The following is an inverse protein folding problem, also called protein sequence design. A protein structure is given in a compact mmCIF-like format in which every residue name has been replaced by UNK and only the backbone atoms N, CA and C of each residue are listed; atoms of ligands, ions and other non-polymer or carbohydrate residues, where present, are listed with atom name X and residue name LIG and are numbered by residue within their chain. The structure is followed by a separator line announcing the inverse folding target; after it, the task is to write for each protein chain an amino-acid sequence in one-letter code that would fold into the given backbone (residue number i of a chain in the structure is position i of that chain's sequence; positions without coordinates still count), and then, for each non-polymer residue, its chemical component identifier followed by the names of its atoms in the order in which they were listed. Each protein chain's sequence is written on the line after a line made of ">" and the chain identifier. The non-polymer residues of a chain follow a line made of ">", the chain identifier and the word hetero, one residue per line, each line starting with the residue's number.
data_IF_924201230517
#
_entry.id   IF_924201230517
#
_cell.length_a   1.000
_cell.length_b   1.000
_cell.length_c   1.000
_cell.angle_alpha   90.00
_cell.angle_beta   90.00
_cell.angle_gamma   90.00
#
_symmetry.space_group_name_H-M   'P 1'
#
loop_
_entity.id
_entity.type
_entity.pdbx_description
1 polymer ?
#
# COMPACT_ATOMS: atom_id res chain seq x y z
N UNK A 1 17.08 2.58 -7.67
CA UNK A 1 16.86 3.57 -8.03
C UNK A 1 16.67 4.23 -6.65
N UNK A 2 17.43 5.60 -7.17
CA UNK A 2 17.43 6.50 -5.86
C UNK A 2 16.71 7.87 -6.02
N UNK A 3 15.56 8.46 -5.32
CA UNK A 3 15.00 9.01 -5.31
C UNK A 3 15.63 10.55 -4.94
N UNK A 4 15.13 11.60 -5.75
CA UNK A 4 15.52 13.13 -5.03
C UNK A 4 15.41 13.40 -3.69
N UNK A 5 16.16 13.73 -2.97
CA UNK A 5 15.91 14.54 -1.41
C UNK A 5 14.98 15.77 -1.62
N UNK A 6 13.88 15.66 -1.04
CA UNK A 6 12.78 16.05 -0.64
C UNK A 6 13.42 17.10 0.48
N UNK A 7 13.54 18.70 0.62
CA UNK A 7 13.87 19.80 1.66
C UNK A 7 12.79 20.18 2.16
N UNK A 8 12.41 20.04 3.39
CA UNK A 8 11.02 20.11 3.96
C UNK A 8 11.07 21.73 4.39
N UNK A 9 12.26 21.91 4.71
CA UNK A 9 12.70 23.65 5.17
C UNK A 9 14.33 23.80 5.15
N UNK A 10 14.59 25.18 4.91
CA UNK A 10 15.57 25.75 4.99
C UNK A 10 15.83 26.77 5.92
N UNK A 11 16.76 26.67 6.70
CA UNK A 11 17.21 27.75 7.59
C UNK A 11 15.72 27.76 9.20
N UNK A 12 16.54 28.49 9.75
CA UNK A 12 15.08 29.00 11.77
C UNK A 12 14.00 29.70 10.89
N UNK A 13 13.81 30.33 10.20
CA UNK A 13 12.42 30.87 9.51
C UNK A 13 11.84 29.82 9.02
N UNK A 14 12.80 29.68 8.04
CA UNK A 14 12.09 28.52 7.30
C UNK A 14 11.20 27.21 8.30
N UNK A 15 12.13 26.60 8.80
CA UNK A 15 11.87 25.76 10.26
C UNK A 15 10.05 26.65 10.89
N UNK A 16 10.24 27.33 11.45
CA UNK A 16 9.19 28.09 11.92
C UNK A 16 7.82 28.17 10.94
N UNK A 17 8.21 28.55 9.83
CA UNK A 17 7.07 28.32 8.67
C UNK A 17 6.40 26.92 8.46
N UNK A 18 7.72 25.77 8.59
CA UNK A 18 7.02 24.67 8.22
C UNK A 18 6.22 24.11 9.37
N UNK A 19 6.42 24.86 10.65
CA UNK A 19 5.73 24.30 12.34
C UNK A 19 4.49 24.69 12.20
N UNK A 20 4.21 26.30 11.81
CA UNK A 20 3.18 26.94 11.95
C UNK A 20 2.01 26.59 10.52
N UNK A 21 2.77 26.39 9.60
CA UNK A 21 1.51 25.35 8.09
C UNK A 21 2.03 23.96 8.38
N UNK A 22 2.26 23.01 9.68
CA UNK A 22 1.74 21.85 9.78
C UNK A 22 0.73 21.79 9.41
N UNK A 23 0.30 20.32 8.75
CA UNK A 23 -1.09 19.95 8.44
C UNK A 23 -1.77 19.26 9.86
N UNK A 24 -2.44 20.05 10.51
CA UNK A 24 -3.57 19.41 11.55
C UNK A 24 -4.31 18.12 11.08
N UNK A 25 -4.45 17.86 9.99
CA UNK A 25 -4.98 17.00 9.57
C UNK A 25 -4.11 15.68 8.53
N UNK A 26 -4.30 14.45 7.87
CA UNK A 26 -3.81 13.61 7.31
C UNK A 26 -3.34 14.40 5.67
N UNK A 27 -2.79 14.46 5.30
CA UNK A 27 -2.48 15.41 4.43
C UNK A 27 -1.39 14.40 3.30
N UNK A 28 -1.74 14.57 2.08
CA UNK A 28 -0.94 13.79 1.26
C UNK A 28 0.34 14.36 0.58
N UNK A 29 1.40 13.98 0.93
CA UNK A 29 2.81 14.38 0.31
C UNK A 29 3.31 13.80 -1.07
N UNK A 30 3.17 12.58 -1.04
CA UNK A 30 3.56 12.31 -2.50
C UNK A 30 2.94 10.90 -2.59
N UNK A 31 2.50 10.99 -3.98
CA UNK A 31 1.29 10.12 -4.78
C UNK A 31 2.57 9.38 -6.21
N UNK A 32 2.36 7.89 -6.33
CA UNK A 32 2.94 7.48 -6.92
C UNK A 32 2.31 6.29 -7.93
N UNK A 33 1.83 6.08 -8.66
CA UNK A 33 1.38 4.83 -9.31
C UNK A 33 2.53 4.38 -10.72
N UNK A 34 2.61 3.23 -10.75
CA UNK A 34 3.75 2.22 -11.32
C UNK A 34 3.17 1.28 -11.53
N UNK A 35 3.48 1.02 -12.95
CA UNK A 35 3.61 -0.52 -13.71
C UNK A 35 4.12 -1.28 -13.00
N UNK A 36 3.99 -2.17 -12.41
CA UNK A 36 5.43 -3.11 -11.83
C UNK A 36 5.82 -4.29 -12.28
N UNK A 37 4.41 -4.68 -13.77
CA UNK A 37 4.76 -5.89 -14.68
C UNK A 37 4.10 -5.81 -15.78
N UNK A 38 4.49 -5.52 -16.82
CA UNK A 38 4.00 -5.77 -18.71
C UNK A 38 4.57 -7.03 -19.25
N UNK A 39 3.49 -7.89 -19.19
CA UNK A 39 4.45 -9.32 -20.42
C UNK A 39 2.97 -9.66 -21.09
N UNK A 40 3.25 -9.46 -22.04
CA UNK A 40 2.46 -10.04 -23.31
C UNK A 40 3.15 -11.40 -23.88
N UNK A 41 3.43 -12.60 -24.35
CA UNK A 41 3.69 -13.71 -24.78
C UNK A 41 2.74 -14.42 -25.33
N UNK A 42 2.94 -14.65 -27.08
CA UNK A 42 2.74 -15.96 -27.71
C UNK A 42 3.94 -17.31 -27.06
N UNK A 43 2.91 -18.11 -27.18
CA UNK A 43 3.54 -19.58 -26.60
C UNK A 43 2.72 -21.03 -27.49
N UNK A 44 3.90 -21.06 -28.80
CA UNK A 44 3.70 -22.20 -29.59
C UNK A 44 3.29 -23.00 -28.51
N UNK A 45 2.65 -24.46 -28.68
CA UNK A 45 2.70 -25.46 -27.77
C UNK A 45 3.19 -26.69 -29.31
N UNK A 46 3.59 -28.08 -28.58
CA UNK A 46 3.58 -28.86 -29.63
C UNK A 46 2.74 -29.09 -30.32
N UNK A 47 1.20 -29.62 -29.74
CA UNK A 47 0.19 -29.81 -30.19
C UNK A 47 -0.23 -28.88 -31.68
N UNK A 48 0.51 -27.97 -31.77
CA UNK A 48 -0.09 -26.87 -32.96
C UNK A 48 -0.87 -26.03 -32.01
N UNK A 49 -1.31 -25.58 -30.83
CA UNK A 49 -2.19 -24.53 -30.38
C UNK A 49 -1.07 -23.21 -29.73
N UNK A 50 -1.87 -22.28 -30.06
CA UNK A 50 -1.06 -20.83 -29.80
C UNK A 50 -1.68 -20.61 -28.06
N UNK A 51 -1.05 -20.65 -26.99
CA UNK A 51 -1.68 -19.65 -25.74
C UNK A 51 -0.76 -18.09 -25.98
N UNK A 52 -1.66 -17.50 -26.39
CA UNK A 52 -1.07 -16.00 -25.79
C UNK A 52 -1.53 -15.52 -24.07
N UNK A 53 -0.84 -15.33 -23.61
CA UNK A 53 -0.17 -15.26 -22.37
C UNK A 53 -0.17 -13.72 -21.93
N UNK A 54 -1.04 -12.88 -21.09
CA UNK A 54 -0.94 -11.62 -21.03
C UNK A 54 -0.95 -11.18 -19.42
N UNK A 55 0.05 -10.57 -18.68
CA UNK A 55 0.09 -10.50 -17.44
C UNK A 55 0.25 -9.00 -17.31
N UNK A 56 -0.32 -8.13 -16.20
CA UNK A 56 0.02 -6.55 -15.81
C UNK A 56 -0.41 -6.51 -14.49
N UNK A 57 0.46 -5.77 -14.02
CA UNK A 57 0.58 -5.46 -12.43
C UNK A 57 0.85 -3.80 -12.56
N UNK A 58 -0.17 -3.43 -11.78
CA UNK A 58 0.12 -1.82 -11.01
C UNK A 58 0.36 -1.88 -9.49
N UNK A 59 1.09 -1.00 -8.76
CA UNK A 59 1.15 -0.81 -7.64
C UNK A 59 0.71 0.86 -7.88
N UNK A 60 0.01 0.99 -6.66
CA UNK A 60 0.02 2.95 -6.13
C UNK A 60 0.28 2.77 -4.73
N UNK A 61 0.80 3.79 -4.51
CA UNK A 61 1.57 4.64 -3.18
C UNK A 61 1.46 6.00 -2.81
N UNK A 62 0.77 6.21 -1.80
CA UNK A 62 0.34 7.45 -1.47
C UNK A 62 1.10 7.92 0.19
N UNK A 63 1.98 8.35 0.48
CA UNK A 63 2.34 8.91 1.59
C UNK A 63 1.54 10.22 2.15
N UNK A 64 1.48 9.87 3.13
CA UNK A 64 0.38 11.01 3.86
C UNK A 64 1.28 11.38 5.27
N UNK A 65 0.67 12.93 5.84
CA UNK A 65 1.47 13.32 6.98
C UNK A 65 0.58 13.95 7.82
N UNK A 66 0.79 14.65 8.64
CA UNK A 66 0.04 15.43 9.83
C UNK A 66 1.16 15.16 11.55
N UNK A 67 1.16 16.30 11.53
CA UNK A 67 2.35 16.66 12.75
C UNK A 67 1.71 18.37 13.63
N UNK A 68 1.24 17.73 14.75
CA UNK A 68 1.06 18.76 16.08
C UNK A 68 1.77 18.46 16.93
N UNK A 69 1.83 20.55 17.12
CA UNK A 69 3.41 20.37 17.92
C UNK A 69 2.51 21.36 19.40
N UNK A 70 2.56 21.31 20.13
CA UNK A 70 1.86 21.95 21.41
C UNK A 70 3.19 22.70 22.10
N UNK A 71 3.43 23.91 21.95
CA UNK A 71 4.55 24.35 23.04
C UNK A 71 4.29 24.74 24.26
N UNK A 72 3.46 24.85 24.41
CA UNK A 72 2.17 25.00 26.00
C UNK A 72 1.95 24.12 26.67
N UNK A 73 1.59 22.78 25.58
CA UNK A 73 1.48 21.42 26.41
C UNK A 73 2.87 20.48 26.59
N UNK A 74 3.55 20.88 26.24
CA UNK A 74 5.51 20.70 25.54
C UNK A 74 5.10 19.09 25.03
N UNK A 75 4.41 18.73 24.01
CA UNK A 75 4.68 17.47 23.32
C UNK A 75 4.48 17.95 21.82
N UNK A 76 4.27 17.06 21.01
CA UNK A 76 4.23 16.85 19.89
C UNK A 76 3.60 15.17 19.23
N UNK A 77 2.27 15.12 18.69
CA UNK A 77 1.85 13.87 17.85
C UNK A 77 2.10 14.49 16.66
N UNK A 78 2.88 13.13 15.55
CA UNK A 78 2.58 12.99 14.29
C UNK A 78 2.50 11.58 13.76
N UNK A 79 1.88 11.74 12.92
CA UNK A 79 1.55 10.20 11.93
C UNK A 79 1.98 10.49 10.50
N UNK A 80 2.51 9.67 10.49
CA UNK A 80 3.08 9.10 8.59
C UNK A 80 2.17 8.33 8.44
N UNK A 81 1.19 8.04 7.55
CA UNK A 81 0.37 7.15 6.62
C UNK A 81 0.88 6.59 5.64
N UNK A 82 1.28 5.41 5.37
CA UNK A 82 1.71 4.53 4.07
C UNK A 82 0.71 3.94 3.33
N UNK A 83 -0.07 4.15 2.46
CA UNK A 83 -1.20 3.25 1.77
C UNK A 83 -0.65 2.97 0.44
N UNK A 84 -0.48 1.77 0.27
CA UNK A 84 -0.53 1.38 -1.15
C UNK A 84 -1.44 0.45 -1.88
N UNK A 85 -1.63 0.31 -2.63
CA UNK A 85 -2.19 -1.15 -3.00
C UNK A 85 -1.53 -1.68 -4.42
N UNK A 86 -2.06 -2.69 -4.78
CA UNK A 86 -0.93 -3.51 -5.61
C UNK A 86 -2.68 -4.57 -6.39
N UNK A 87 -2.44 -4.31 -7.76
CA UNK A 87 -3.84 -5.03 -8.39
C UNK A 87 -2.80 -5.29 -9.57
N UNK A 88 -3.02 -6.92 -10.00
CA UNK A 88 -2.69 -7.98 -10.81
C UNK A 88 -3.66 -8.44 -11.57
N UNK A 89 -3.98 -8.32 -13.11
CA UNK A 89 -4.04 -8.73 -13.93
C UNK A 89 -3.54 -9.56 -15.04
N UNK A 90 -4.40 -10.81 -15.03
CA UNK A 90 -3.67 -11.71 -15.85
C UNK A 90 -4.64 -12.64 -16.46
N UNK A 91 -4.37 -12.72 -17.73
CA UNK A 91 -4.92 -12.69 -19.05
C UNK A 91 -4.69 -14.12 -19.67
N UNK A 92 -4.92 -15.71 -19.76
CA UNK A 92 -4.32 -16.88 -20.40
C UNK A 92 -5.99 -17.05 -21.93
N UNK A 93 -5.31 -17.18 -22.85
CA UNK A 93 -6.51 -17.60 -23.79
C UNK A 93 -5.38 -18.61 -24.86
N UNK A 94 -6.21 -19.78 -25.31
CA UNK A 94 -5.58 -20.80 -25.90
C UNK A 94 -6.53 -20.61 -27.29
N UNK A 95 -6.17 -20.09 -28.35
CA UNK A 95 -6.01 -20.15 -29.52
C UNK A 95 -5.97 -21.24 -30.74
N UNK A 96 -7.21 -21.43 -31.39
CA UNK A 96 -7.61 -22.34 -31.77
C UNK A 96 -8.40 -22.14 -32.98
N UNK A 97 -8.77 -22.74 -34.14
CA UNK A 97 -8.92 -22.40 -35.05
C UNK A 97 -10.51 -22.57 -34.88
N UNK A 98 -11.11 -23.90 -34.06
CA UNK A 98 -12.32 -24.04 -33.90
C UNK A 98 -12.71 -23.27 -32.29
N UNK A 99 -11.87 -23.36 -30.98
CA UNK A 99 -12.28 -22.90 -30.15
C UNK A 99 -11.55 -21.85 -29.89
N UNK A 100 -11.88 -20.92 -28.55
CA UNK A 100 -11.61 -20.12 -27.46
C UNK A 100 -12.17 -20.46 -26.34
N UNK A 101 -10.71 -20.60 -25.28
CA UNK A 101 -10.73 -20.97 -24.34
C UNK A 101 -9.72 -19.82 -23.65
N UNK A 102 -10.45 -19.47 -22.76
CA UNK A 102 -9.65 -18.36 -21.39
C UNK A 102 -10.04 -18.40 -19.87
N UNK A 103 -9.15 -17.76 -19.73
CA UNK A 103 -9.10 -17.99 -18.33
C UNK A 103 -8.44 -16.14 -17.88
N UNK A 104 -8.78 -15.35 -17.03
CA UNK A 104 -8.98 -14.03 -16.02
C UNK A 104 -8.87 -14.03 -14.99
N UNK A 105 -8.04 -13.17 -14.39
CA UNK A 105 -7.71 -13.60 -12.94
C UNK A 105 -7.17 -11.81 -12.50
N UNK A 106 -8.11 -11.59 -11.91
CA UNK A 106 -7.69 -10.12 -11.34
C UNK A 106 -7.24 -10.36 -9.72
N UNK A 107 -6.17 -9.74 -9.46
CA UNK A 107 -5.79 -10.06 -7.62
C UNK A 107 -5.50 -8.27 -7.08
N UNK A 108 -6.50 -7.99 -6.04
CA UNK A 108 -6.19 -6.75 -5.82
C UNK A 108 -6.07 -7.23 -4.37
N UNK A 109 -4.82 -6.38 -3.79
CA UNK A 109 -4.64 -6.13 -2.40
C UNK A 109 -4.48 -4.59 -2.03
N UNK A 110 -5.00 -4.09 -0.91
CA UNK A 110 -4.52 -2.74 -0.29
C UNK A 110 -3.33 -3.16 1.36
N UNK A 111 -2.67 -2.08 1.40
CA UNK A 111 -1.80 -2.18 2.52
C UNK A 111 -1.51 -0.78 3.15
N UNK A 112 -2.23 -0.63 4.30
CA UNK A 112 -2.17 0.25 5.16
C UNK A 112 -1.33 1.09 6.00
N UNK A 113 -0.29 1.17 6.41
CA UNK A 113 0.71 1.01 7.20
C UNK A 113 1.01 2.63 8.32
N UNK A 114 0.53 2.79 9.58
CA UNK A 114 0.81 4.19 10.26
C UNK A 114 1.99 3.99 10.88
N UNK A 115 2.52 5.43 11.01
CA UNK A 115 3.76 5.34 11.59
C UNK A 115 3.58 6.51 12.53
N UNK A 116 3.52 6.55 13.79
CA UNK A 116 2.84 7.37 15.10
C UNK A 116 3.85 7.74 15.87
N UNK A 117 4.44 9.12 16.10
CA UNK A 117 5.54 9.24 16.93
C UNK A 117 5.23 10.35 18.26
N UNK A 118 4.76 9.90 19.01
CA UNK A 118 4.50 10.77 20.56
C UNK A 118 5.82 11.33 20.92
N UNK A 119 5.86 12.60 21.35
CA UNK A 119 7.54 13.36 22.07
C UNK A 119 6.63 14.05 23.19
N UNK A 120 7.37 13.93 24.27
CA UNK A 120 7.03 14.62 25.63
C UNK A 120 8.12 15.62 25.88
N UNK A 121 8.23 16.28 25.61
CA UNK A 121 9.65 17.59 26.16
C UNK A 121 9.22 18.47 27.68
N UNK A 122 8.51 17.89 28.36
CA UNK A 122 7.75 18.80 29.41
C UNK A 122 9.22 18.60 30.81
N UNK A 123 9.99 17.25 30.65
CA UNK A 123 11.29 17.14 31.54
C UNK A 123 12.32 16.34 30.93
N UNK A 124 13.44 16.80 31.35
CA UNK A 124 14.98 16.45 30.59
C UNK A 124 14.91 15.07 31.47
N UNK A 125 15.05 13.82 30.67
CA UNK A 125 15.50 13.42 29.01
C UNK A 125 13.76 13.57 28.30
N UNK A 126 13.90 14.54 27.34
CA UNK A 126 12.73 14.23 26.24
C UNK A 126 12.01 12.67 25.93
N UNK A 127 11.29 12.74 26.26
CA UNK A 127 10.53 10.98 25.83
C UNK A 127 10.39 10.89 24.99
N UNK A 128 10.22 10.01 23.97
CA UNK A 128 9.88 9.49 22.88
C UNK A 128 9.20 8.19 22.62
N UNK A 129 8.31 8.18 22.30
CA UNK A 129 7.71 6.72 21.85
C UNK A 129 7.21 6.96 20.10
N UNK A 130 7.78 5.46 19.67
CA UNK A 130 7.66 5.71 18.19
C UNK A 130 6.44 4.39 18.22
N UNK A 131 5.74 4.43 17.64
CA UNK A 131 4.67 2.68 16.90
C UNK A 131 4.83 2.85 15.12
N UNK A 132 4.50 1.27 15.16
CA UNK A 132 4.23 1.28 13.40
C UNK A 132 3.44 0.09 13.70
N UNK A 133 2.05 0.30 12.96
CA UNK A 133 0.78 -0.38 13.10
C UNK A 133 0.35 -0.71 11.38
N UNK A 134 0.16 -1.98 11.54
CA UNK A 134 -0.35 -2.37 9.67
C UNK A 134 -1.82 -3.01 10.19
N UNK A 135 -2.82 -2.24 9.53
CA UNK A 135 -3.89 -2.24 9.52
C UNK A 135 -4.82 -3.33 8.79
N UNK A 136 -5.87 -4.05 8.88
CA UNK A 136 -6.14 -4.78 8.48
C UNK A 136 -6.67 -4.79 7.03
N UNK A 137 -6.37 -5.69 6.46
CA UNK A 137 -6.86 -5.64 5.04
C UNK A 137 -7.44 -6.70 3.98
N UNK A 138 -8.19 -6.40 3.25
CA UNK A 138 -8.64 -7.32 2.31
C UNK A 138 -8.17 -7.84 1.14
N UNK A 139 -7.47 -9.08 0.71
CA UNK A 139 -7.22 -9.26 -0.85
C UNK A 139 -8.51 -10.31 -0.90
N UNK A 140 -8.32 -9.66 -2.53
CA UNK A 140 -9.44 -9.91 -3.54
C UNK A 140 -9.46 -10.31 -4.65
N UNK A 141 -9.77 -11.37 -5.10
CA UNK A 141 -9.47 -12.65 -6.29
C UNK A 141 -10.83 -12.49 -6.54
N UNK A 142 -10.98 -11.97 -8.01
CA UNK A 142 -11.65 -12.62 -9.45
C UNK A 142 -10.98 -13.58 -10.30
N UNK A 143 -11.55 -14.81 -10.55
CA UNK A 143 -11.29 -15.54 -11.76
C UNK A 143 -12.91 -15.99 -12.55
N UNK A 144 -12.28 -15.65 -13.57
CA UNK A 144 -13.14 -15.68 -14.77
C UNK A 144 -13.04 -16.44 -15.75
N UNK A 145 -13.59 -17.97 -15.86
CA UNK A 145 -13.46 -18.77 -16.63
C UNK A 145 -14.07 -18.66 -18.10
N UNK A 146 -13.63 -18.79 -19.43
CA UNK A 146 -14.76 -18.57 -20.70
C UNK A 146 -14.50 -19.39 -21.41
N UNK A 147 -15.24 -19.80 -22.01
CA UNK A 147 -15.19 -21.09 -23.34
C UNK A 147 -16.34 -20.37 -24.32
N UNK A 148 -15.43 -20.24 -25.23
CA UNK A 148 -15.94 -19.99 -26.69
C UNK A 148 -16.21 -21.04 -28.20
N UNK A 149 -16.92 -21.39 -28.51
CA UNK A 149 -17.25 -22.38 -29.63
C UNK A 149 -17.49 -21.26 -30.76
N UNK A 150 -17.01 -21.40 -32.05
CA UNK A 150 -17.05 -20.06 -33.34
C UNK A 150 -18.86 -20.27 -33.38
N UNK A 151 -19.40 -21.39 -33.02
CA UNK A 151 -20.68 -21.84 -33.72
C UNK A 151 -21.96 -21.86 -32.53
N UNK A 152 -21.49 -22.05 -31.26
CA UNK A 152 -22.13 -21.94 -30.02
C UNK A 152 -21.63 -21.14 -28.65
N UNK A 153 -23.18 -20.98 -28.05
CA UNK A 153 -23.13 -20.13 -26.89
C UNK A 153 -22.05 -20.45 -26.18
N UNK A 154 -21.79 -19.01 -25.76
CA UNK A 154 -20.13 -19.15 -25.01
C UNK A 154 -20.46 -19.31 -23.65
N UNK A 155 -20.09 -20.48 -22.81
CA UNK A 155 -19.93 -20.11 -21.35
C UNK A 155 -19.31 -19.67 -20.63
N UNK A 156 -19.45 -18.67 -19.82
CA UNK A 156 -18.92 -18.14 -19.14
C UNK A 156 -19.05 -18.55 -17.10
N UNK A 157 -18.02 -18.80 -16.36
CA UNK A 157 -18.12 -19.29 -15.38
C UNK A 157 -17.24 -18.28 -14.34
N UNK A 158 -17.46 -17.34 -13.21
CA UNK A 158 -17.17 -16.86 -12.36
C UNK A 158 -16.92 -17.14 -10.83
N UNK A 159 -15.76 -16.72 -10.13
CA UNK A 159 -15.59 -17.13 -8.98
C UNK A 159 -14.76 -16.19 -8.52
N UNK A 160 -15.46 -15.09 -6.73
CA UNK A 160 -15.27 -14.42 -6.18
C UNK A 160 -14.32 -15.04 -5.18
N UNK A 161 -13.63 -14.37 -4.55
CA UNK A 161 -12.70 -15.13 -3.17
C UNK A 161 -12.00 -13.76 -2.70
N UNK A 162 -12.62 -13.40 -1.18
CA UNK A 162 -11.97 -12.71 -0.05
C UNK A 162 -11.02 -13.39 1.07
N UNK A 163 -10.01 -12.93 0.97
CA UNK A 163 -9.55 -13.32 2.13
C UNK A 163 -8.53 -12.20 3.15
N UNK A 164 -9.72 -12.43 4.37
CA UNK A 164 -9.12 -11.21 5.28
C UNK A 164 -7.47 -11.11 5.97
N UNK A 165 -6.69 -10.53 6.05
CA UNK A 165 -5.29 -10.21 6.32
C UNK A 165 -5.66 -9.35 7.69
N UNK A 166 -4.85 -9.87 8.82
CA UNK A 166 -5.06 -9.20 10.46
C UNK A 166 -3.93 -8.28 10.62
N UNK A 167 -4.63 -6.85 10.76
CA UNK A 167 -3.26 -5.85 11.56
C UNK A 167 -2.57 -6.40 12.52
N UNK A 168 -0.77 -6.04 12.03
CA UNK A 168 0.04 -6.29 13.16
C UNK A 168 0.79 -5.06 13.93
N UNK A 169 1.02 -4.98 14.75
CA UNK A 169 2.55 -3.93 15.10
C UNK A 169 3.16 -4.22 15.48
N UNK A 170 4.09 -3.81 14.70
CA UNK A 170 5.51 -3.87 15.30
C UNK A 170 6.22 -3.44 15.97
N UNK A 171 6.99 -4.21 17.20
CA UNK A 171 8.22 -4.22 18.14
C UNK A 171 8.91 -3.33 18.13
N UNK A 172 9.68 -2.08 18.75
CA UNK A 172 10.83 -1.70 18.27
C UNK A 172 11.84 -1.90 19.41
N UNK A 173 12.87 -1.04 19.35
CA UNK A 173 13.47 -1.54 20.57
C UNK A 173 12.90 -1.01 22.32
N UNK A 174 13.65 -2.36 23.28
CA UNK A 174 12.76 -2.36 24.44
C UNK A 174 12.88 -0.75 25.18
N UNK A 175 14.18 -0.21 24.84
CA UNK A 175 14.06 1.42 25.37
C UNK A 175 12.81 2.21 24.79
N UNK A 176 11.94 1.84 23.38
CA UNK A 176 10.81 2.88 22.63
C UNK A 176 9.71 2.06 23.97
N UNK A 177 9.57 1.23 24.35
CA UNK A 177 8.67 0.19 24.88
C UNK A 177 8.82 0.98 25.94
N UNK A 178 9.60 1.12 26.91
CA UNK A 178 9.82 1.46 28.51
C UNK A 178 9.06 3.16 27.83
N UNK A 179 9.94 3.98 26.94
CA UNK A 179 9.50 5.21 26.76
C UNK A 179 7.67 5.58 26.49
N UNK A 180 7.15 4.51 25.73
CA UNK A 180 5.73 4.67 25.10
C UNK A 180 5.00 3.99 26.53
N UNK A 181 5.14 3.22 27.57
CA UNK A 181 5.03 3.06 28.76
C UNK A 181 4.30 4.34 29.25
N UNK A 182 5.76 5.09 29.74
CA UNK A 182 5.78 6.59 30.35
C UNK A 182 4.50 7.39 29.86
N UNK A 183 4.97 7.77 28.19
CA UNK A 183 4.01 8.70 27.90
C UNK A 183 2.42 8.52 27.87
N UNK A 184 1.98 6.77 27.67
CA UNK A 184 0.77 6.35 27.43
C UNK A 184 -0.19 5.79 29.00
N UNK A 185 0.66 5.66 30.22
CA UNK A 185 0.23 5.53 31.23
C UNK A 185 -0.20 6.43 32.44
N UNK A 186 0.28 7.45 31.44
CA UNK A 186 0.25 9.31 32.52
C UNK A 186 -1.22 9.42 31.80
N UNK A 187 -1.66 8.76 31.00
CA UNK A 187 -3.55 9.32 30.92
C UNK A 187 -4.21 8.29 31.43
#
# INVERSE_FOLDING_TARGET
>A
MQLRPVVLFNGVTGLMSAVWSAPSELTSAFKSNVMVHDLSRYIHLHNGFIVHYEAQSAASLDLSGMASISLWNKNSHSVIRISSGLSVHSHVDILNDFVITGINVTINTNAVVDYTTDVDYSEAPISVCMQMSVHPTKVYDHVENFYSLKRTKSLRWSANRARHVLGQDYKFTPKNDAMCRQIHLIK
#
